data_IF_819388955751
#
_entry.id   IF_819388955751
#
_cell.length_a   1.000
_cell.length_b   1.000
_cell.length_c   1.000
_cell.angle_alpha   90.00
_cell.angle_beta   90.00
_cell.angle_gamma   90.00
#
_symmetry.space_group_name_H-M   'P 1'
#
loop_
_entity.id
_entity.type
_entity.pdbx_description
1 polymer ?
#
# COMPACT_ATOMS: atom_id res chain seq x y z
N UNK A 1 -9.62 -19.62 17.57
CA UNK A 1 -9.16 -18.59 17.43
C UNK A 1 -8.70 -17.55 18.38
N UNK A 2 -8.49 -17.37 18.96
CA UNK A 2 -8.70 -16.64 20.14
C UNK A 2 -6.95 -16.91 21.02
N UNK A 3 -6.57 -17.64 20.71
CA UNK A 3 -5.33 -18.34 21.25
C UNK A 3 -4.01 -17.57 20.66
N UNK A 4 -4.20 -16.92 19.70
CA UNK A 4 -2.75 -16.20 19.20
C UNK A 4 -2.61 -14.49 19.51
N UNK A 5 -3.40 -14.34 20.40
CA UNK A 5 -3.83 -12.95 21.04
C UNK A 5 -2.71 -13.27 22.84
N UNK A 6 -3.11 -14.29 23.31
CA UNK A 6 -2.69 -14.56 24.17
C UNK A 6 -1.46 -14.76 24.97
N UNK A 7 -0.48 -15.21 23.59
CA UNK A 7 1.20 -15.70 23.78
C UNK A 7 1.36 -13.94 23.63
N UNK A 8 0.70 -12.96 23.42
CA UNK A 8 1.97 -11.72 23.30
C UNK A 8 1.03 -11.27 24.34
N UNK A 9 -0.15 -11.56 25.28
CA UNK A 9 -0.35 -10.39 26.49
C UNK A 9 -0.30 -11.36 27.97
N UNK A 10 0.22 -12.75 27.88
CA UNK A 10 0.29 -13.35 29.11
C UNK A 10 1.63 -12.86 29.83
N UNK A 11 2.59 -12.53 29.41
CA UNK A 11 3.80 -12.01 29.86
C UNK A 11 4.28 -10.40 30.34
N UNK A 12 3.01 -9.44 30.01
CA UNK A 12 3.20 -8.01 30.34
C UNK A 12 2.27 -7.48 31.65
N UNK A 13 3.24 -7.17 32.27
CA UNK A 13 2.93 -6.75 33.69
C UNK A 13 1.60 -5.92 33.63
N UNK A 14 0.71 -6.32 34.55
CA UNK A 14 -0.96 -5.49 34.82
C UNK A 14 -0.30 -3.64 35.07
N UNK A 15 -0.48 -3.37 33.88
CA UNK A 15 -0.23 -1.39 33.96
C UNK A 15 0.38 -1.03 32.63
N UNK A 16 -0.15 -2.02 31.59
CA UNK A 16 0.53 -1.13 30.26
C UNK A 16 -0.16 0.03 29.30
N UNK A 17 0.38 0.99 29.56
CA UNK A 17 -0.32 2.47 28.58
C UNK A 17 -0.56 1.90 27.56
N UNK A 18 -1.62 2.91 26.71
CA UNK A 18 -1.84 2.29 25.34
C UNK A 18 -0.63 2.42 24.10
N UNK A 19 0.26 2.49 25.01
CA UNK A 19 1.87 2.12 23.86
C UNK A 19 2.27 0.92 23.21
N UNK A 20 1.76 0.41 24.30
CA UNK A 20 2.56 -1.29 23.41
C UNK A 20 2.18 -1.78 21.96
N UNK A 21 1.02 -1.60 21.43
CA UNK A 21 0.94 -1.67 20.14
C UNK A 21 1.95 -0.96 19.07
N UNK A 22 2.08 -0.38 19.75
CA UNK A 22 3.06 0.93 18.76
C UNK A 22 4.20 0.46 18.33
N UNK A 23 4.81 0.01 19.77
CA UNK A 23 6.45 -0.79 19.63
C UNK A 23 6.58 -2.19 19.43
N UNK A 24 5.26 -3.04 19.08
CA UNK A 24 5.30 -4.12 18.42
C UNK A 24 5.92 -4.75 17.47
N UNK A 25 5.06 -3.42 16.50
CA UNK A 25 5.69 -3.47 14.83
C UNK A 25 7.35 -3.25 14.46
N UNK A 26 8.02 -2.27 15.36
CA UNK A 26 9.52 -2.03 15.58
C UNK A 26 10.01 -3.58 16.18
N UNK A 27 9.00 -3.84 16.90
CA UNK A 27 10.18 -5.01 17.80
C UNK A 27 10.16 -5.95 16.89
N UNK A 28 8.80 -6.70 16.57
CA UNK A 28 9.21 -7.55 15.19
C UNK A 28 9.76 -7.25 13.80
N UNK A 29 10.40 -6.00 13.44
CA UNK A 29 10.67 -5.91 12.16
C UNK A 29 11.79 -6.12 11.99
N UNK A 30 13.03 -5.97 13.20
CA UNK A 30 14.46 -6.79 13.35
C UNK A 30 14.79 -7.14 14.27
N UNK A 31 15.06 -8.47 13.96
CA UNK A 31 16.36 -9.47 14.89
C UNK A 31 15.75 -10.17 16.42
N UNK A 32 16.34 -11.13 17.13
CA UNK A 32 15.38 -12.17 17.49
C UNK A 32 15.31 -11.13 18.94
N UNK A 33 13.75 -12.43 19.36
CA UNK A 33 13.66 -11.75 20.89
C UNK A 33 13.92 -11.60 21.83
N UNK A 34 15.33 -11.76 21.85
CA UNK A 34 16.09 -11.59 23.31
C UNK A 34 16.63 -10.50 23.61
N UNK A 35 15.94 -9.40 23.48
CA UNK A 35 16.89 -8.08 22.95
C UNK A 35 15.24 -6.96 23.90
N UNK A 36 14.16 -7.56 24.26
CA UNK A 36 13.15 -6.82 23.95
C UNK A 36 12.79 -5.74 25.18
N UNK A 37 13.59 -5.50 25.99
CA UNK A 37 13.65 -4.72 27.23
C UNK A 37 14.14 -3.55 26.94
N UNK A 38 15.88 -3.70 26.52
CA UNK A 38 16.73 -2.42 25.95
C UNK A 38 16.05 -1.54 25.46
N UNK A 39 15.57 -2.64 24.44
CA UNK A 39 15.03 -1.90 22.52
C UNK A 39 13.61 -0.72 23.34
N UNK A 40 13.00 -1.18 24.34
CA UNK A 40 11.46 -0.05 24.78
C UNK A 40 12.59 1.43 25.69
N UNK A 41 13.16 1.30 26.63
CA UNK A 41 14.10 2.56 26.66
C UNK A 41 14.59 2.98 25.31
N UNK A 42 15.31 2.54 24.35
CA UNK A 42 15.83 3.13 23.33
C UNK A 42 14.30 4.15 22.57
N UNK A 43 13.08 3.45 22.46
CA UNK A 43 12.01 4.24 21.94
C UNK A 43 11.57 5.28 22.69
N UNK A 44 11.71 5.14 24.21
CA UNK A 44 11.17 6.42 25.49
C UNK A 44 11.99 7.28 24.92
N UNK A 45 13.57 7.47 24.76
CA UNK A 45 14.75 8.27 24.85
C UNK A 45 15.28 8.60 23.98
N UNK A 46 15.07 7.91 22.41
CA UNK A 46 16.37 8.22 21.64
C UNK A 46 15.19 8.56 20.04
N UNK A 47 15.89 9.36 18.71
CA UNK A 47 15.16 10.06 18.19
C UNK A 47 15.74 8.39 16.75
N UNK A 48 14.32 8.43 16.15
CA UNK A 48 14.18 7.43 15.03
C UNK A 48 15.46 7.19 14.40
N UNK A 49 16.46 8.36 13.67
CA UNK A 49 17.24 7.83 13.15
C UNK A 49 18.46 7.92 13.93
N UNK A 50 18.21 7.70 15.17
CA UNK A 50 19.65 7.37 16.31
C UNK A 50 19.01 5.92 16.51
N UNK A 51 18.00 5.35 16.36
CA UNK A 51 17.31 4.08 17.03
C UNK A 51 18.01 3.07 15.58
N UNK A 52 17.61 3.76 14.55
CA UNK A 52 17.81 3.03 13.14
C UNK A 52 19.94 2.69 13.47
N UNK A 53 20.08 3.96 13.55
CA UNK A 53 21.85 3.70 13.34
C UNK A 53 22.37 2.59 14.75
N UNK A 54 21.69 2.73 16.07
CA UNK A 54 21.77 1.44 16.71
C UNK A 54 21.80 0.06 16.62
N UNK A 55 20.23 0.18 15.90
CA UNK A 55 19.90 -1.11 15.60
C UNK A 55 20.87 -1.71 14.34
N UNK A 56 21.68 -0.78 13.30
CA UNK A 56 22.53 -0.94 12.11
C UNK A 56 23.31 -1.36 12.97
N UNK A 57 24.27 -0.76 13.92
CA UNK A 57 25.47 -1.36 14.81
C UNK A 57 25.67 -2.74 15.35
N UNK A 58 24.31 -2.74 16.01
CA UNK A 58 23.87 -4.31 16.27
C UNK A 58 23.66 -5.34 15.42
N UNK A 59 22.86 -5.18 14.34
CA UNK A 59 22.80 -5.76 13.36
C UNK A 59 24.01 -6.27 12.42
N UNK A 60 25.01 -5.47 12.14
CA UNK A 60 26.55 -6.06 11.66
C UNK A 60 26.85 -6.74 12.38
N UNK A 61 27.17 -6.69 14.18
CA UNK A 61 27.68 -7.37 14.97
C UNK A 61 26.76 -9.08 15.07
N UNK A 62 25.78 -9.43 14.51
CA UNK A 62 25.33 -10.42 14.73
C UNK A 62 24.97 -11.39 13.56
N UNK A 63 24.91 -10.55 12.41
CA UNK A 63 24.48 -11.31 11.33
C UNK A 63 25.76 -11.43 10.00
N UNK A 64 26.21 -12.51 10.17
CA UNK A 64 27.66 -13.06 9.70
C UNK A 64 27.02 -13.61 8.53
N UNK A 65 26.00 -14.25 7.98
CA UNK A 65 25.35 -14.64 7.09
C UNK A 65 24.58 -13.62 5.90
N UNK A 66 24.35 -12.65 6.07
CA UNK A 66 23.24 -12.45 5.23
C UNK A 66 21.93 -11.97 5.06
N UNK A 67 21.63 -13.57 5.98
CA UNK A 67 20.17 -13.56 6.03
C UNK A 67 19.14 -13.11 6.60
N UNK A 68 18.02 -12.76 6.80
CA UNK A 68 16.78 -12.38 7.46
C UNK A 68 15.87 -13.20 6.85
N UNK A 69 14.31 -12.84 8.16
CA UNK A 69 13.55 -13.71 7.76
C UNK A 69 12.57 -14.04 6.98
N UNK A 70 12.85 -12.47 5.78
CA UNK A 70 11.77 -12.55 4.56
C UNK A 70 12.96 -13.31 3.45
N UNK A 71 14.23 -13.71 3.41
CA UNK A 71 14.89 -14.70 2.53
C UNK A 71 15.38 -16.04 2.80
N UNK A 72 15.35 -16.25 3.94
CA UNK A 72 15.69 -17.84 4.81
C UNK A 72 15.03 -18.38 3.84
N UNK A 73 15.49 -19.79 3.18
CA UNK A 73 14.82 -20.45 2.20
C UNK A 73 13.55 -21.81 3.17
N UNK A 74 12.38 -22.11 2.75
CA UNK A 74 11.82 -22.90 3.65
C UNK A 74 10.06 -22.84 3.43
N UNK A 75 9.59 -23.69 3.59
CA UNK A 75 8.27 -23.69 4.58
C UNK A 75 8.04 -22.36 5.32
N UNK A 76 8.69 -22.09 6.04
CA UNK A 76 8.51 -21.50 7.49
C UNK A 76 8.52 -19.99 6.85
N UNK A 77 9.25 -20.01 5.75
CA UNK A 77 9.22 -18.07 5.24
C UNK A 77 8.55 -17.58 4.80
N UNK A 78 7.19 -19.03 3.99
CA UNK A 78 6.47 -18.17 3.36
C UNK A 78 4.89 -18.21 4.75
N UNK A 79 4.90 -18.86 5.36
CA UNK A 79 4.42 -18.88 6.89
C UNK A 79 4.66 -17.31 7.73
N UNK A 80 5.88 -16.98 7.91
CA UNK A 80 6.52 -16.18 8.21
C UNK A 80 5.80 -14.54 7.65
N UNK A 81 6.19 -14.42 6.31
CA UNK A 81 5.66 -13.45 5.25
C UNK A 81 4.32 -13.51 5.60
N UNK A 82 3.74 -14.59 5.60
CA UNK A 82 2.10 -14.60 5.66
C UNK A 82 1.69 -14.00 6.80
N UNK A 83 2.23 -14.56 8.06
CA UNK A 83 1.69 -13.94 8.80
C UNK A 83 1.88 -12.34 9.62
N UNK A 84 3.13 -12.13 8.80
CA UNK A 84 3.17 -10.66 8.88
C UNK A 84 2.99 -9.65 8.62
N UNK A 85 2.43 -9.71 7.34
CA UNK A 85 1.36 -9.02 6.47
C UNK A 85 -0.06 -9.22 6.88
N UNK A 86 -0.59 -10.19 7.51
CA UNK A 86 -1.60 -10.78 8.25
C UNK A 86 -1.70 -9.50 9.26
N UNK A 87 -0.87 -9.66 10.36
CA UNK A 87 -0.47 -9.25 11.28
C UNK A 87 -0.71 -7.37 11.23
N UNK A 88 -0.34 -6.79 10.37
CA UNK A 88 -0.24 -5.31 10.02
C UNK A 88 -1.77 -4.80 9.14
N UNK A 89 -2.50 -5.89 8.72
CA UNK A 89 -3.39 -5.31 8.24
C UNK A 89 -4.55 -5.80 9.06
N UNK A 90 -4.58 -6.41 10.29
CA UNK A 90 -5.35 -7.21 11.41
C UNK A 90 -5.18 -5.65 12.43
N UNK A 91 -4.20 -5.01 12.67
CA UNK A 91 -3.95 -4.11 14.15
C UNK A 91 -4.61 -3.22 13.31
N UNK A 92 -4.37 -2.90 11.97
CA UNK A 92 -4.94 -1.42 11.23
C UNK A 92 -6.44 -1.29 11.42
N UNK A 93 -7.14 -2.86 10.84
CA UNK A 93 -8.47 -3.24 11.48
C UNK A 93 -8.92 -3.17 12.82
N UNK A 94 -8.48 -3.47 13.80
CA UNK A 94 -8.87 -3.47 15.50
C UNK A 94 -8.67 -1.71 15.60
N UNK A 95 -7.83 -1.38 15.45
CA UNK A 95 -7.20 0.68 15.36
C UNK A 95 -8.30 1.36 15.29
N UNK A 96 -9.00 0.82 13.80
CA UNK A 96 -9.74 2.01 13.00
C UNK A 96 -10.53 2.93 13.21
N UNK A 97 -11.15 2.75 14.61
CA UNK A 97 -12.38 3.41 15.40
C UNK A 97 -12.25 4.72 16.01
N UNK A 98 -10.36 4.41 16.87
CA UNK A 98 -10.41 5.30 17.30
C UNK A 98 -8.91 6.11 17.43
N UNK A 99 -7.72 4.48 17.56
CA UNK A 99 -6.37 4.57 17.68
C UNK A 99 -5.83 5.47 16.80
N UNK A 100 -6.32 4.97 15.28
CA UNK A 100 -5.55 4.94 14.25
C UNK A 100 -5.86 7.04 14.02
N UNK A 101 -6.73 7.46 14.62
CA UNK A 101 -6.88 8.88 14.13
C UNK A 101 -6.39 9.78 15.55
N UNK A 102 -5.45 9.00 16.45
CA UNK A 102 -4.36 10.00 17.82
C UNK A 102 -3.51 10.61 17.77
N UNK A 103 -3.31 11.05 16.36
CA UNK A 103 -1.66 12.14 15.69
C UNK A 103 -0.50 11.51 16.22
N UNK A 104 -0.41 10.27 16.69
CA UNK A 104 0.81 9.51 17.64
C UNK A 104 0.93 8.13 17.02
N UNK A 105 0.00 7.44 16.92
CA UNK A 105 0.33 6.07 16.58
C UNK A 105 0.47 5.77 14.86
N UNK A 106 0.28 6.86 14.43
CA UNK A 106 0.61 6.42 12.72
C UNK A 106 1.50 7.17 12.74
N UNK A 107 1.74 8.50 13.15
CA UNK A 107 3.05 9.10 12.67
C UNK A 107 4.39 8.17 13.05
N UNK A 108 3.92 7.89 14.58
CA UNK A 108 5.15 7.09 15.23
C UNK A 108 5.66 6.10 13.92
N UNK A 109 4.66 5.10 13.75
CA UNK A 109 4.67 4.02 12.37
C UNK A 109 5.06 4.26 11.72
N UNK A 110 5.01 5.80 10.78
CA UNK A 110 5.06 5.95 9.42
C UNK A 110 6.69 6.27 9.86
N UNK A 111 6.98 6.93 10.42
CA UNK A 111 8.75 7.58 10.70
C UNK A 111 8.95 6.65 10.86
N UNK A 112 9.42 6.03 11.62
CA UNK A 112 10.33 4.69 11.92
C UNK A 112 10.00 3.67 10.73
N UNK A 113 8.71 3.27 9.90
CA UNK A 113 9.19 2.81 8.80
C UNK A 113 9.70 3.02 7.19
N UNK A 114 9.64 4.84 7.73
CA UNK A 114 10.16 5.48 6.14
C UNK A 114 11.90 5.66 7.08
N UNK A 115 12.16 5.69 8.28
CA UNK A 115 13.66 5.52 8.66
C UNK A 115 14.33 4.39 8.34
N UNK A 116 13.72 3.26 8.58
CA UNK A 116 13.60 1.92 7.99
C UNK A 116 14.15 1.70 6.82
N UNK A 117 13.28 2.49 6.20
CA UNK A 117 12.80 2.11 4.59
C UNK A 117 14.49 2.89 3.84
N UNK A 118 15.09 4.16 4.24
CA UNK A 118 16.12 4.91 4.10
C UNK A 118 17.46 3.80 4.27
N UNK A 119 17.63 2.97 5.64
CA UNK A 119 18.64 2.70 5.68
C UNK A 119 19.39 1.89 4.65
N UNK A 120 20.58 1.43 4.50
CA UNK A 120 21.60 1.11 3.68
C UNK A 120 21.45 -0.66 3.77
N UNK A 121 21.21 -1.20 4.80
CA UNK A 121 20.76 -2.28 5.23
C UNK A 121 19.52 -2.87 4.43
N UNK A 122 19.74 -3.83 3.56
CA UNK A 122 18.85 -4.84 2.78
C UNK A 122 18.01 -5.09 3.39
N UNK A 123 18.25 -5.60 4.92
CA UNK A 123 17.05 -6.54 5.60
C UNK A 123 16.08 -5.22 5.73
N UNK A 124 16.53 -4.10 6.61
CA UNK A 124 15.96 -3.13 6.84
C UNK A 124 14.82 -2.68 6.01
N UNK A 125 15.48 -2.57 4.39
CA UNK A 125 14.70 -1.42 3.61
C UNK A 125 13.88 -2.69 2.98
N UNK A 126 14.43 -3.94 2.86
CA UNK A 126 12.73 -4.85 2.22
C UNK A 126 11.74 -5.26 3.41
N UNK A 127 11.78 -5.63 4.73
CA UNK A 127 11.04 -5.99 6.01
C UNK A 127 9.79 -4.09 5.97
N UNK A 128 10.93 -3.18 5.95
CA UNK A 128 10.14 -1.68 6.56
C UNK A 128 8.99 -1.65 4.67
N UNK A 129 10.03 -1.61 3.73
CA UNK A 129 9.16 -1.76 2.57
C UNK A 129 7.60 -2.21 2.57
N UNK A 130 7.82 -4.02 2.71
CA UNK A 130 6.75 -4.83 2.76
C UNK A 130 5.56 -4.69 4.02
N UNK A 131 6.08 -3.92 4.81
CA UNK A 131 5.61 -3.58 6.46
C UNK A 131 4.71 -2.48 5.45
N UNK A 132 5.39 -1.63 5.14
CA UNK A 132 4.45 -0.08 4.34
C UNK A 132 3.45 0.01 3.65
N UNK A 133 3.65 -1.07 2.32
CA UNK A 133 2.78 -1.54 1.55
C UNK A 133 1.81 -2.28 2.27
N UNK A 134 1.86 -2.91 3.18
CA UNK A 134 0.72 -3.80 3.34
C UNK A 134 0.21 -2.84 4.83
N UNK A 135 0.80 -2.09 5.15
CA UNK A 135 0.28 -0.89 6.08
C UNK A 135 -0.95 0.22 4.94
N UNK A 136 0.00 0.68 4.06
CA UNK A 136 -0.98 1.40 3.02
C UNK A 136 -2.55 0.69 2.33
N UNK A 137 -2.23 -0.53 2.34
CA UNK A 137 -3.44 -1.56 1.67
C UNK A 137 -4.46 -1.68 3.13
N UNK A 138 -3.84 -1.51 4.32
CA UNK A 138 -4.74 -1.46 4.97
C UNK A 138 -5.75 -0.15 5.42
N UNK A 139 -4.97 1.29 5.38
CA UNK A 139 -5.30 2.63 5.32
C UNK A 139 -6.22 2.73 4.07
N UNK A 140 -5.96 2.06 3.14
CA UNK A 140 -6.59 2.33 1.81
C UNK A 140 -8.29 1.97 2.00
N UNK A 141 -8.13 0.45 2.84
CA UNK A 141 -9.83 0.09 3.20
C UNK A 141 -10.38 0.88 3.87
N UNK A 142 -9.91 1.29 4.83
CA UNK A 142 -10.46 2.86 5.83
C UNK A 142 -10.98 3.95 5.70
N UNK A 143 -9.91 4.41 4.57
CA UNK A 143 -10.40 5.34 3.40
C UNK A 143 -11.63 5.27 2.84
N UNK A 144 -11.65 3.64 2.06
CA UNK A 144 -12.99 3.34 1.09
C UNK A 144 -14.28 3.32 2.18
N UNK A 145 -14.32 2.72 3.39
CA UNK A 145 -15.37 2.84 4.62
C UNK A 145 -15.71 4.49 4.66
N UNK A 146 -14.74 5.00 5.23
CA UNK A 146 -15.28 6.41 5.50
C UNK A 146 -15.42 6.70 4.32
N UNK A 147 -15.17 7.32 3.06
CA UNK A 147 -15.61 7.23 1.70
C UNK A 147 -16.93 6.77 1.67
N UNK A 148 -17.55 5.85 2.14
CA UNK A 148 -18.90 5.33 1.79
C UNK A 148 -20.02 5.75 2.87
N UNK A 149 -19.43 5.67 4.37
CA UNK A 149 -20.09 6.25 5.46
C UNK A 149 -19.86 7.91 5.38
N UNK A 150 -19.27 8.74 4.47
CA UNK A 150 -19.53 10.45 4.03
C UNK A 150 -20.74 9.92 3.29
N UNK A 151 -20.60 9.25 2.04
CA UNK A 151 -21.64 9.04 1.21
C UNK A 151 -23.43 8.69 2.04
N UNK A 152 -23.38 8.03 2.47
CA UNK A 152 -24.36 7.75 3.37
C UNK A 152 -24.89 8.68 4.07
N UNK A 153 -24.01 9.59 4.94
CA UNK A 153 -24.21 10.88 5.70
C UNK A 153 -24.70 11.57 4.88
N UNK A 154 -23.93 12.23 3.82
CA UNK A 154 -24.49 12.63 3.19
C UNK A 154 -26.09 12.74 2.05
N UNK A 155 -26.44 11.36 2.10
CA UNK A 155 -28.02 11.26 1.91
C UNK A 155 -28.71 11.23 3.01
N UNK A 156 -28.55 10.73 3.98
CA UNK A 156 -29.18 10.70 5.25
C UNK A 156 -29.43 12.37 5.86
N UNK A 157 -28.34 13.31 5.40
CA UNK A 157 -28.93 14.78 5.78
C UNK A 157 -29.48 15.87 4.18
N UNK A 158 -29.76 15.20 2.93
CA UNK A 158 -30.40 15.43 1.99
C UNK A 158 -32.05 14.85 2.53
N UNK A 159 -31.90 14.09 3.02
CA UNK A 159 -33.14 13.47 3.24
C UNK A 159 -34.22 14.12 4.22
N UNK A 160 -33.32 14.74 5.40
CA UNK A 160 -33.29 15.06 6.38
C UNK A 160 -34.27 16.52 5.71
N UNK A 161 -33.41 17.00 5.13
CA UNK A 161 -33.53 18.79 4.64
C UNK A 161 -34.90 18.82 3.34
N UNK A 162 -34.74 17.83 2.81
CA UNK A 162 -35.91 17.85 2.23
C UNK A 162 -37.65 17.45 2.58
N UNK A 163 -37.55 17.50 4.07
CA UNK A 163 -38.71 17.18 4.98
C UNK A 163 -38.94 17.91 5.87
N UNK A 164 -38.50 19.50 6.35
CA UNK A 164 -38.23 20.16 6.77
C UNK A 164 -39.37 21.03 7.26
N UNK A 165 -40.25 20.79 8.35
CA UNK A 165 -41.09 21.33 9.14
C UNK A 165 -40.69 21.78 10.48
N UNK A 166 -39.83 22.57 11.18
CA UNK A 166 -40.62 22.36 12.85
C UNK A 166 -39.04 22.58 13.48
N UNK A 167 -38.95 23.12 14.99
CA UNK A 167 -37.81 23.04 15.34
C UNK A 167 -36.95 21.93 15.81
N UNK A 168 -37.11 20.94 16.16
CA UNK A 168 -36.68 19.49 16.31
C UNK A 168 -36.06 19.10 14.96
N UNK A 169 -36.63 19.57 13.84
CA UNK A 169 -35.80 19.22 12.38
C UNK A 169 -34.69 19.44 12.18
N UNK A 170 -34.76 20.98 13.03
CA UNK A 170 -33.29 22.04 12.86
C UNK A 170 -32.11 21.27 13.75
N UNK A 171 -32.57 21.07 15.14
CA UNK A 171 -31.14 20.20 15.52
C UNK A 171 -30.89 19.17 15.21
N UNK A 172 -31.84 18.05 14.56
CA UNK A 172 -31.47 16.97 13.82
C UNK A 172 -30.66 17.08 12.57
N UNK A 173 -30.82 18.05 11.99
CA UNK A 173 -29.96 18.84 10.66
C UNK A 173 -28.34 19.50 10.86
N UNK A 174 -28.10 19.90 11.98
CA UNK A 174 -27.13 20.26 12.40
C UNK A 174 -26.10 19.54 13.06
N UNK A 175 -27.10 18.38 13.53
CA UNK A 175 -25.98 17.14 14.41
C UNK A 175 -25.51 16.61 12.94
N UNK A 176 -26.39 16.24 11.74
CA UNK A 176 -25.69 15.12 10.60
C UNK A 176 -24.97 16.14 10.27
N UNK A 177 -25.01 17.44 10.14
CA UNK A 177 -23.72 18.59 9.97
C UNK A 177 -22.45 18.09 10.33
N UNK A 178 -22.76 18.30 11.43
CA UNK A 178 -21.14 18.03 12.98
C UNK A 178 -21.01 16.51 12.27
N UNK A 179 -21.55 15.70 12.02
CA UNK A 179 -20.95 14.34 12.13
C UNK A 179 -20.49 14.31 10.57
N UNK A 180 -20.76 14.85 9.50
CA UNK A 180 -20.55 14.99 8.29
C UNK A 180 -19.03 15.45 8.00
N UNK A 181 -18.81 17.05 8.66
CA UNK A 181 -17.65 17.44 9.01
C UNK A 181 -16.85 16.73 9.39
N UNK A 182 -17.40 15.87 10.20
CA UNK A 182 -16.38 14.59 10.98
C UNK A 182 -15.42 14.11 10.85
N UNK A 183 -16.38 13.12 9.94
CA UNK A 183 -15.79 11.69 9.06
C UNK A 183 -15.34 12.33 7.41
N UNK A 184 -15.78 13.75 7.18
CA UNK A 184 -14.57 14.47 6.38
C UNK A 184 -13.13 14.74 6.70
N UNK A 185 -13.12 15.10 7.97
CA UNK A 185 -11.83 15.32 8.61
C UNK A 185 -10.61 14.03 8.99
N UNK A 186 -11.51 13.17 9.61
CA UNK A 186 -11.34 11.37 9.21
C UNK A 186 -10.89 11.09 8.38
N UNK A 187 -11.51 11.06 7.34
CA UNK A 187 -11.13 10.88 6.02
C UNK A 187 -9.63 11.54 5.35
N UNK A 188 -9.60 12.81 5.99
CA UNK A 188 -8.50 13.95 5.28
C UNK A 188 -6.84 13.39 5.75
N UNK A 189 -7.21 12.94 7.33
CA UNK A 189 -6.42 12.68 8.11
C UNK A 189 -5.47 11.54 7.71
N UNK A 190 -6.43 10.54 7.16
CA UNK A 190 -5.99 9.10 6.33
C UNK A 190 -5.30 9.58 5.27
N UNK A 191 -5.99 10.45 4.06
CA UNK A 191 -5.46 10.24 3.05
C UNK A 191 -4.00 11.06 3.50
N UNK A 192 -3.85 11.98 4.06
CA UNK A 192 -2.08 12.49 4.53
C UNK A 192 -1.53 11.27 4.81
N UNK A 193 -1.96 10.71 5.41
CA UNK A 193 -1.18 9.27 6.27
C UNK A 193 -0.60 8.63 4.77
N UNK A 194 -1.45 8.53 4.01
CA UNK A 194 -1.70 7.46 2.87
C UNK A 194 -0.28 8.22 1.99
N UNK A 195 -0.59 9.51 1.60
CA UNK A 195 0.44 10.45 1.15
C UNK A 195 1.76 10.52 1.40
N UNK A 196 1.87 10.23 2.89
CA UNK A 196 3.61 10.44 3.10
C UNK A 196 3.73 9.09 3.20
N UNK A 197 3.45 7.92 3.56
CA UNK A 197 3.84 6.23 2.71
C UNK A 197 3.91 6.30 1.54
N UNK A 198 3.25 7.05 0.53
CA UNK A 198 3.41 7.20 -1.02
C UNK A 198 4.80 7.77 -1.19
N UNK A 199 4.97 9.01 -0.77
CA UNK A 199 6.10 10.01 -1.29
C UNK A 199 7.28 9.62 -0.61
N UNK A 200 7.10 9.43 0.80
CA UNK A 200 8.47 8.97 1.60
C UNK A 200 9.11 7.38 1.68
N UNK A 201 8.18 6.74 1.06
CA UNK A 201 8.71 5.09 0.64
C UNK A 201 8.18 4.63 -0.30
N UNK A 202 7.27 4.65 -1.17
CA UNK A 202 6.70 4.15 -2.05
C UNK A 202 8.15 4.51 -3.14
N UNK A 203 7.73 6.08 -2.89
CA UNK A 203 8.13 6.70 -4.27
C UNK A 203 9.39 6.72 -4.67
N UNK A 204 10.74 6.45 -3.57
CA UNK A 204 11.59 5.81 -3.70
C UNK A 204 11.97 4.26 -4.12
N UNK A 205 10.99 3.57 -2.79
CA UNK A 205 11.25 2.04 -3.21
C UNK A 205 10.84 1.11 -4.39
N UNK A 206 9.91 1.93 -5.08
CA UNK A 206 9.20 1.14 -6.53
C UNK A 206 10.79 1.36 -7.23
N UNK A 207 11.48 1.52 -7.30
CA UNK A 207 13.14 2.05 -8.16
C UNK A 207 14.62 1.75 -7.48
N UNK A 208 13.82 0.86 -6.33
CA UNK A 208 14.99 0.43 -5.32
C UNK A 208 16.35 -0.67 -6.07
N UNK A 209 17.28 -0.32 -5.58
CA UNK A 209 18.37 -1.04 -6.66
C UNK A 209 17.68 -3.07 -6.07
N UNK A 210 17.90 -2.71 -4.86
CA UNK A 210 17.42 -4.38 -4.50
C UNK A 210 16.32 -4.83 -5.32
N UNK A 211 16.37 -5.62 -6.57
CA UNK A 211 15.40 -6.12 -7.26
C UNK A 211 13.89 -6.85 -6.39
N UNK A 212 14.37 -7.68 -5.11
CA UNK A 212 13.17 -8.47 -4.87
C UNK A 212 12.33 -7.21 -3.87
N UNK A 213 12.59 -5.93 -3.85
CA UNK A 213 11.99 -4.74 -2.95
C UNK A 213 11.03 -4.31 -4.69
N UNK A 214 11.37 -4.23 -5.43
CA UNK A 214 10.32 -3.43 -6.91
C UNK A 214 9.28 -3.99 -7.33
N UNK A 215 9.08 -5.48 -6.99
CA UNK A 215 7.64 -5.90 -7.21
C UNK A 215 6.86 -6.17 -5.94
N UNK A 216 7.49 -5.81 -5.14
CA UNK A 216 6.27 -5.69 -3.77
C UNK A 216 5.67 -4.46 -3.97
N UNK A 217 6.46 -3.35 -3.97
CA UNK A 217 5.90 -2.05 -4.24
C UNK A 217 4.86 -2.13 -6.12
N UNK A 218 5.26 -2.81 -6.48
CA UNK A 218 4.44 -2.36 -8.12
C UNK A 218 3.28 -4.09 -7.76
N UNK A 219 3.14 -4.76 -6.66
CA UNK A 219 2.32 -5.59 -6.89
C UNK A 219 1.21 -4.95 -5.95
N UNK A 220 1.71 -3.86 -5.10
CA UNK A 220 0.62 -3.05 -3.76
C UNK A 220 0.06 -2.00 -4.18
N UNK A 221 0.17 -1.49 -4.97
CA UNK A 221 -0.09 -0.04 -6.48
C UNK A 221 -0.89 -0.71 -6.88
N UNK A 222 -1.16 -2.09 -7.55
CA UNK A 222 -2.19 -2.39 -8.47
C UNK A 222 -3.39 -3.21 -7.52
N UNK A 223 -3.06 -3.30 -6.50
CA UNK A 223 -4.02 -3.77 -5.30
C UNK A 223 -4.56 -2.42 -4.82
N UNK A 224 -4.14 -0.89 -4.73
CA UNK A 224 -5.14 0.09 -4.13
C UNK A 224 -5.81 0.77 -5.30
N UNK A 225 -5.23 0.71 -6.21
CA UNK A 225 -6.33 1.06 -7.82
C UNK A 225 -7.27 -0.01 -8.06
N UNK A 226 -7.29 -1.33 -7.86
CA UNK A 226 -8.44 -2.24 -7.70
C UNK A 226 -9.46 -1.96 -6.51
N UNK A 227 -8.77 -1.57 -5.12
CA UNK A 227 -10.18 -1.41 -4.74
C UNK A 227 -10.12 0.07 -3.90
N UNK A 228 -9.13 1.03 -4.30
CA UNK A 228 -10.13 2.59 -4.20
C UNK A 228 -9.74 3.12 -5.51
N UNK A 229 -10.20 3.16 -6.86
CA UNK A 229 -9.92 3.45 -8.08
C UNK A 229 -10.25 4.82 -8.21
N UNK A 230 -11.71 5.19 -7.21
CA UNK A 230 -11.80 6.81 -7.63
C UNK A 230 -10.60 7.77 -6.88
N UNK A 231 -9.46 7.41 -5.83
CA UNK A 231 -8.70 8.09 -5.71
C UNK A 231 -7.27 7.25 -6.00
N UNK A 232 -6.91 6.45 -6.41
CA UNK A 232 -5.76 6.44 -7.21
C UNK A 232 -5.13 6.14 -8.33
N UNK A 233 -5.56 6.47 -9.46
CA UNK A 233 -5.10 6.32 -10.56
C UNK A 233 -4.96 7.84 -11.12
N UNK A 234 -4.07 8.11 -10.37
CA UNK A 234 -3.65 9.45 -10.97
C UNK A 234 -2.46 9.51 -11.77
N UNK A 235 -2.05 10.94 -12.67
CA UNK A 235 -0.81 10.97 -12.91
C UNK A 235 0.55 10.41 -12.42
N UNK A 236 0.92 11.10 -10.91
CA UNK A 236 1.73 10.38 -9.91
C UNK A 236 1.66 8.83 -10.18
N UNK A 237 0.74 8.60 -9.78
CA UNK A 237 0.82 6.73 -9.79
C UNK A 237 1.27 6.26 -11.15
N UNK A 238 0.28 6.34 -11.80
CA UNK A 238 0.53 5.87 -13.63
C UNK A 238 1.99 6.08 -14.04
N UNK A 239 2.82 6.93 -13.31
CA UNK A 239 3.84 7.28 -13.95
C UNK A 239 5.00 6.22 -13.22
N UNK A 240 4.02 5.69 -12.24
CA UNK A 240 5.60 4.32 -11.77
C UNK A 240 5.35 3.24 -12.66
N UNK A 241 4.13 3.05 -12.78
CA UNK A 241 3.48 1.54 -13.93
C UNK A 241 5.10 1.79 -15.02
N UNK A 242 4.52 2.85 -15.80
CA UNK A 242 4.98 3.10 -16.85
C UNK A 242 6.61 3.31 -16.92
N UNK A 243 7.10 3.94 -15.73
CA UNK A 243 8.72 3.33 -16.01
C UNK A 243 9.00 1.89 -15.50
N UNK A 244 8.17 0.98 -14.53
CA UNK A 244 8.25 -0.27 -14.36
C UNK A 244 8.44 -1.00 -15.49
N UNK A 245 7.51 -0.76 -16.15
CA UNK A 245 7.78 -1.29 -17.53
C UNK A 245 8.76 -1.48 -18.50
N UNK A 246 9.63 -0.88 -18.21
CA UNK A 246 11.13 -1.19 -18.80
C UNK A 246 12.42 -1.74 -17.62
N UNK A 247 11.37 -2.03 -16.71
CA UNK A 247 12.57 -3.06 -15.99
C UNK A 247 13.34 -3.98 -16.16
N UNK A 248 14.77 -4.32 -15.72
CA UNK A 248 15.23 -5.50 -16.18
C UNK A 248 15.11 -6.84 -16.08
N UNK A 249 14.05 -6.53 -14.67
CA UNK A 249 13.47 -8.18 -14.39
C UNK A 249 12.05 -8.33 -14.80
N UNK A 250 11.87 -9.42 -15.25
CA UNK A 250 10.59 -10.29 -15.67
C UNK A 250 9.54 -10.25 -14.65
N UNK A 251 10.39 -10.34 -13.59
CA UNK A 251 9.08 -10.60 -12.01
C UNK A 251 8.34 -9.20 -11.98
N UNK A 252 9.16 -8.15 -11.89
CA UNK A 252 8.92 -6.76 -12.08
C UNK A 252 8.03 -5.99 -13.35
N UNK A 253 8.64 -6.23 -14.41
CA UNK A 253 7.28 -6.38 -15.60
C UNK A 253 6.12 -6.92 -15.20
N UNK A 254 5.95 -8.02 -14.98
CA UNK A 254 4.61 -8.89 -14.97
C UNK A 254 3.47 -8.72 -14.00
N UNK A 255 4.34 -8.28 -13.26
CA UNK A 255 3.64 -7.73 -11.58
C UNK A 255 3.04 -6.11 -12.30
N UNK A 256 4.08 -5.54 -12.73
CA UNK A 256 3.15 -4.26 -13.45
C UNK A 256 2.39 -4.30 -14.44
N UNK A 257 2.26 -5.59 -15.37
CA UNK A 257 1.37 -5.73 -16.24
C UNK A 257 -0.17 -6.31 -15.75
N UNK A 258 -0.01 -6.85 -14.77
CA UNK A 258 -1.16 -7.37 -14.11
C UNK A 258 -1.88 -6.28 -13.05
N UNK A 259 -1.24 -5.23 -12.63
CA UNK A 259 -1.73 -4.30 -12.27
C UNK A 259 -2.32 -3.12 -12.95
N UNK A 260 -1.82 -3.33 -14.11
CA UNK A 260 -2.63 -2.71 -15.58
C UNK A 260 -3.66 -3.17 -15.91
N UNK A 261 -3.58 -4.95 -16.27
CA UNK A 261 -5.27 -5.62 -16.03
C UNK A 261 -5.91 -4.77 -15.56
N UNK A 262 -5.33 -5.07 -13.84
CA UNK A 262 -6.48 -4.86 -12.95
C UNK A 262 -7.67 -3.47 -13.30
N UNK A 263 -6.90 -2.71 -13.47
CA UNK A 263 -7.09 -1.15 -14.17
C UNK A 263 -8.23 -1.38 -15.38
N UNK A 264 -7.81 -1.81 -16.76
CA UNK A 264 -8.69 -2.34 -17.88
C UNK A 264 -10.05 -2.98 -17.47
N UNK A 265 -9.84 -3.81 -16.74
CA UNK A 265 -10.86 -4.95 -16.47
C UNK A 265 -11.89 -4.70 -15.89
N UNK A 266 -11.88 -3.31 -15.10
CA UNK A 266 -13.11 -2.63 -14.81
C UNK A 266 -13.76 -1.65 -15.89
N UNK A 267 -14.67 -2.10 -16.75
CA UNK A 267 -15.45 -1.01 -17.37
C UNK A 267 -15.78 0.40 -16.88
N UNK A 268 -16.46 0.14 -15.64
CA UNK A 268 -16.97 1.20 -15.49
C UNK A 268 -15.88 2.09 -14.73
N UNK A 269 -14.81 1.55 -14.09
CA UNK A 269 -13.84 2.62 -13.66
C UNK A 269 -13.05 3.26 -14.78
N UNK A 270 -12.66 2.17 -15.48
CA UNK A 270 -12.10 3.16 -16.61
C UNK A 270 -12.76 4.16 -17.63
N UNK A 271 -14.07 4.37 -17.95
CA UNK A 271 -14.77 5.19 -18.26
C UNK A 271 -14.91 6.86 -17.29
N UNK A 272 -14.49 6.35 -16.16
CA UNK A 272 -14.61 7.52 -15.26
C UNK A 272 -13.04 7.78 -15.23
N UNK A 273 -12.05 7.19 -15.47
CA UNK A 273 -10.86 7.53 -15.48
C UNK A 273 -10.60 7.66 -16.99
N UNK A 274 -11.66 7.67 -17.58
CA UNK A 274 -10.88 7.76 -18.93
C UNK A 274 -10.34 9.27 -19.89
N UNK A 275 -10.02 10.25 -19.06
CA UNK A 275 -8.49 11.42 -19.19
C UNK A 275 -7.52 10.89 -18.63
N UNK A 276 -7.14 10.59 -16.99
CA UNK A 276 -6.17 10.13 -16.93
C UNK A 276 -5.73 8.88 -17.82
N UNK A 277 -6.20 7.63 -18.09
CA UNK A 277 -6.02 6.50 -18.68
C UNK A 277 -5.68 6.99 -20.40
N UNK A 278 -6.53 7.56 -20.88
CA UNK A 278 -6.33 7.74 -21.69
C UNK A 278 -4.97 8.81 -22.48
N UNK A 279 -4.85 9.83 -21.34
CA UNK A 279 -3.54 10.62 -21.29
C UNK A 279 -2.31 9.48 -20.72
N UNK A 280 -2.37 8.38 -19.96
CA UNK A 280 -1.58 7.34 -19.86
C UNK A 280 -1.68 6.33 -21.26
N UNK A 281 -2.56 6.23 -22.10
CA UNK A 281 -2.29 4.82 -23.10
C UNK A 281 -2.14 5.70 -24.52
N UNK A 282 -2.26 6.84 -24.25
CA UNK A 282 -1.52 7.64 -25.57
C UNK A 282 -0.41 8.11 -24.95
N UNK A 283 0.16 8.46 -24.38
CA UNK A 283 1.59 8.84 -23.93
C UNK A 283 2.48 7.77 -23.62
N UNK A 284 3.64 8.01 -22.71
CA UNK A 284 5.07 6.80 -23.31
C UNK A 284 5.28 5.53 -22.84
N UNK A 285 3.77 5.28 -22.16
CA UNK A 285 3.84 3.76 -22.34
C UNK A 285 3.26 2.95 -23.59
N UNK A 286 2.64 3.55 -24.31
CA UNK A 286 1.94 2.54 -25.58
C UNK A 286 2.71 2.08 -26.38
N UNK A 287 4.00 2.88 -26.82
CA UNK A 287 4.78 1.88 -27.68
C UNK A 287 5.55 0.66 -26.84
N UNK A 288 5.65 0.89 -25.44
CA UNK A 288 6.69 0.12 -24.90
C UNK A 288 5.56 -0.83 -24.75
N UNK A 289 4.11 -1.00 -23.99
CA UNK A 289 3.19 -1.80 -23.62
C UNK A 289 2.87 -3.17 -25.00
N UNK A 290 2.86 -2.20 -26.56
CA UNK A 290 3.14 -2.98 -27.55
C UNK A 290 4.50 -3.94 -27.81
N UNK A 291 5.67 -3.16 -27.46
CA UNK A 291 6.40 -3.77 -27.59
C UNK A 291 7.20 -4.75 -26.66
N UNK A 292 6.27 -4.86 -25.64
CA UNK A 292 6.31 -5.98 -24.20
C UNK A 292 5.76 -7.29 -24.39
N UNK A 293 4.61 -7.14 -25.66
CA UNK A 293 3.93 -7.87 -26.11
C UNK A 293 5.34 -8.89 -27.09
N UNK A 294 6.19 -8.40 -27.13
CA UNK A 294 7.51 -9.63 -28.17
C UNK A 294 8.64 -9.36 -26.43
N UNK A 295 8.54 -9.68 -25.36
CA UNK A 295 9.46 -9.73 -24.53
C UNK A 295 9.91 -10.84 -24.11
N UNK A 296 11.31 -10.73 -24.09
CA UNK A 296 12.15 -12.00 -24.61
C UNK A 296 11.99 -13.04 -23.52
N UNK A 297 11.01 -12.62 -21.99
CA UNK A 297 10.24 -13.75 -21.63
C UNK A 297 8.93 -13.77 -21.71
N UNK A 298 8.23 -15.40 -21.97
CA UNK A 298 7.29 -15.73 -22.48
C UNK A 298 6.74 -15.04 -21.38
N UNK A 299 6.49 -15.54 -20.23
CA UNK A 299 5.68 -15.14 -19.36
C UNK A 299 4.91 -13.54 -19.18
N UNK A 300 5.95 -12.68 -19.66
CA UNK A 300 5.65 -11.43 -20.26
C UNK A 300 5.10 -10.99 -20.59
N UNK A 301 5.16 -11.58 -21.87
CA UNK A 301 4.73 -11.21 -23.74
C UNK A 301 3.13 -11.71 -22.91
N UNK A 302 3.01 -12.76 -22.32
CA UNK A 302 1.41 -13.88 -22.46
C UNK A 302 0.98 -12.39 -21.59
N UNK A 303 0.83 -11.59 -20.56
CA UNK A 303 0.61 -10.90 -19.70
C UNK A 303 0.53 -9.68 -20.81
N UNK A 304 1.46 -9.09 -21.43
CA UNK A 304 0.93 -8.29 -22.12
C UNK A 304 0.15 -8.27 -23.78
N UNK A 305 -0.18 -8.99 -24.04
CA UNK A 305 -1.08 -9.76 -25.19
C UNK A 305 -2.15 -9.68 -24.53
N UNK A 306 -2.70 -10.19 -23.02
CA UNK A 306 -3.77 -10.18 -22.28
C UNK A 306 -4.41 -8.32 -21.60
N UNK A 307 -3.39 -8.00 -21.64
CA UNK A 307 -3.66 -6.71 -21.15
C UNK A 307 -4.01 -5.50 -22.28
N UNK A 308 -2.92 -5.60 -23.76
CA UNK A 308 -3.82 -4.90 -25.15
C UNK A 308 -5.01 -5.80 -25.44
N UNK A 309 -5.33 -7.42 -25.18
CA UNK A 309 -6.99 -7.53 -25.53
C UNK A 309 -7.89 -6.72 -24.61
N UNK A 310 -7.32 -6.83 -23.61
CA UNK A 310 -8.45 -6.06 -22.57
C UNK A 310 -8.78 -4.85 -22.04
N UNK A 311 -7.32 -3.82 -23.01
CA UNK A 311 -7.70 -1.97 -23.49
C UNK A 311 -8.26 -2.20 -25.01
N UNK A 312 -8.45 -3.07 -25.98
CA UNK A 312 -8.73 -2.73 -27.02
C UNK A 312 -10.16 -2.20 -27.19
N UNK A 313 -11.36 -2.66 -26.41
CA UNK A 313 -12.29 -2.36 -26.52
C UNK A 313 -13.08 -0.45 -26.43
N UNK A 314 -11.63 0.47 -26.10
CA UNK A 314 -11.44 1.41 -25.65
C UNK A 314 -10.68 2.55 -27.13
N UNK A 315 -10.97 1.88 -27.87
CA UNK A 315 -10.46 2.41 -29.60
C UNK A 315 -9.07 2.08 -29.41
N UNK A 316 -9.05 1.50 -30.49
CA UNK A 316 -7.27 1.37 -31.30
C UNK A 316 -8.13 1.71 -32.59
N UNK A 317 -7.10 2.97 -33.03
CA UNK A 317 -6.92 3.33 -34.14
C UNK A 317 -5.90 1.69 -35.61
N UNK A 318 -6.32 1.82 -36.52
CA UNK A 318 -6.27 1.00 -37.12
C UNK A 318 -4.99 0.32 -37.60
N UNK A 319 -4.07 1.54 -37.06
CA UNK A 319 -2.41 1.25 -37.18
C UNK A 319 -1.88 0.10 -36.25
N UNK A 320 -2.35 0.32 -35.04
CA UNK A 320 -2.10 -0.32 -33.88
C UNK A 320 -2.62 -1.72 -34.28
N UNK A 321 -3.95 -2.04 -34.61
CA UNK A 321 -4.37 -3.21 -35.11
C UNK A 321 -3.52 -4.17 -35.79
N UNK A 322 -2.89 -3.17 -36.95
CA UNK A 322 -2.24 -3.57 -38.08
C UNK A 322 -0.74 -4.14 -37.57
N UNK A 323 -0.16 -3.23 -36.99
CA UNK A 323 1.30 -3.50 -35.99
C UNK A 323 1.23 -4.88 -34.94
N UNK A 324 -0.03 -4.88 -34.82
CA UNK A 324 -0.34 -6.24 -33.18
C UNK A 324 -0.86 -7.45 -34.49
N UNK A 325 -1.62 -7.35 -35.53
CA UNK A 325 -1.89 -8.58 -36.23
C UNK A 325 -0.38 -8.61 -37.42
N UNK A 326 0.59 -8.06 -37.43
CA UNK A 326 1.58 -8.29 -38.50
C UNK A 326 2.52 -9.09 -37.76
N UNK A 327 3.04 -8.41 -36.18
CA UNK A 327 3.98 -8.78 -35.75
C UNK A 327 3.62 -10.32 -34.95
N UNK A 328 2.55 -10.59 -34.73
CA UNK A 328 1.94 -12.06 -34.22
C UNK A 328 2.19 -13.11 -35.78
N UNK A 329 2.21 -12.83 -36.88
CA UNK A 329 1.95 -13.47 -37.69
C UNK A 329 3.31 -13.97 -38.66
N UNK A 330 4.24 -13.45 -38.04
CA UNK A 330 5.83 -13.61 -38.41
C UNK A 330 6.72 -13.91 -37.79
N UNK A 331 5.89 -14.38 -36.95
CA UNK A 331 7.16 -15.50 -35.98
C UNK A 331 6.75 -17.01 -35.64
#
# INVERSE_FOLDING_TARGET
MTKSLSLVTTHLPIGIKPSAPIYALPLCLCVPPTAGTARIEMFRNMQDAEIVRKMTEEFDEVVTTGDYPLTVPGSQRKKFRYNFCEFIGVLIRQCRYSIIYDEYMMDTVVSFLTGLSNSQVRAFRHTSTLAAMKLMTALVNVALNLSIHQDTTQRQYEAALNKTVGKRANEKLELLLQKRKEVMRIRMKIENVMNSIFKDIFAHRSRDAIAEIRPICIQEIGVWTKMYGDAFPNDSYLKHEGWTLHDRLEEVRRKCLKALQNLYSNREHTRLQEVPLACFTRGFPQDRIVSVTLDKEYDVAVEAIRLVTCSSPMETSSECCCSFSWKVRCD
#
